data_IF_854221520049
#
_entry.id   IF_854221520049
#
_cell.length_a   1.000
_cell.length_b   1.000
_cell.length_c   1.000
_cell.angle_alpha   90.00
_cell.angle_beta   90.00
_cell.angle_gamma   90.00
#
_symmetry.space_group_name_H-M   'P 1'
#
loop_
_entity.id
_entity.type
_entity.pdbx_description
1 polymer ?
#
# COMPACT_ATOMS: atom_id res chain seq x y z
N UNK A 1 -13.36 18.87 -12.13
CA UNK A 1 -13.22 17.72 -11.33
C UNK A 1 -13.78 16.48 -12.16
N UNK A 2 -15.43 16.80 -11.97
CA UNK A 2 -16.68 15.50 -12.80
C UNK A 2 -15.98 15.38 -14.16
N UNK A 3 -15.60 15.97 -14.95
CA UNK A 3 -15.29 15.55 -16.60
C UNK A 3 -14.24 14.89 -16.51
N UNK A 4 -13.10 15.00 -15.87
CA UNK A 4 -11.93 13.99 -15.47
C UNK A 4 -11.87 12.97 -15.01
N UNK A 5 -12.57 12.85 -14.09
CA UNK A 5 -12.83 11.76 -13.17
C UNK A 5 -13.41 10.56 -14.11
N UNK A 6 -14.76 11.24 -14.86
CA UNK A 6 -15.69 10.18 -15.54
C UNK A 6 -14.43 10.25 -16.91
N UNK A 7 -13.55 10.56 -17.40
CA UNK A 7 -12.63 10.19 -18.60
C UNK A 7 -11.71 8.94 -17.81
N UNK A 8 -11.37 9.43 -16.83
CA UNK A 8 -10.37 8.57 -16.16
C UNK A 8 -10.88 7.39 -15.60
N UNK A 9 -12.75 7.34 -15.43
CA UNK A 9 -13.14 5.64 -14.87
C UNK A 9 -13.53 5.04 -16.21
N UNK A 10 -13.64 5.93 -17.60
CA UNK A 10 -14.40 5.22 -18.50
C UNK A 10 -12.96 4.25 -18.93
N UNK A 11 -11.75 4.24 -18.57
CA UNK A 11 -10.95 3.53 -18.46
C UNK A 11 -10.52 2.40 -17.55
N UNK A 12 -11.49 2.49 -16.39
CA UNK A 12 -11.03 0.89 -15.56
C UNK A 12 -12.05 -0.19 -16.21
N UNK A 13 -11.40 -0.86 -16.59
CA UNK A 13 -11.66 -2.49 -16.87
C UNK A 13 -10.71 -2.74 -18.53
N UNK A 14 -10.00 -1.68 -18.80
CA UNK A 14 -9.16 -1.10 -20.24
C UNK A 14 -7.85 -2.26 -19.25
N UNK A 15 -7.98 -3.70 -19.48
CA UNK A 15 -7.21 -4.54 -18.52
C UNK A 15 -5.90 -5.15 -18.75
N UNK A 16 -4.76 -5.09 -17.67
CA UNK A 16 -3.08 -5.43 -17.81
C UNK A 16 -3.11 -6.07 -19.50
N UNK A 17 -2.65 -4.95 -20.00
CA UNK A 17 -2.25 -5.29 -21.43
C UNK A 17 -0.57 -5.76 -21.11
N UNK A 18 -0.16 -6.52 -21.80
CA UNK A 18 1.14 -7.03 -21.49
C UNK A 18 2.16 -5.93 -22.87
N UNK A 19 2.88 -6.00 -21.65
CA UNK A 19 4.46 -5.27 -22.35
C UNK A 19 4.24 -3.54 -21.52
N UNK A 20 5.50 -2.63 -21.79
CA UNK A 20 5.61 -1.62 -21.35
C UNK A 20 5.67 -0.56 -22.12
N UNK A 21 5.57 -1.25 -24.08
CA UNK A 21 6.15 0.00 -25.09
C UNK A 21 5.18 1.37 -24.89
N UNK A 22 4.06 0.74 -24.76
CA UNK A 22 2.95 1.94 -24.88
C UNK A 22 3.32 3.22 -24.09
N UNK A 23 3.85 2.66 -22.69
CA UNK A 23 3.91 3.81 -21.17
C UNK A 23 5.53 4.28 -21.37
N UNK A 24 6.63 3.22 -22.36
CA UNK A 24 7.64 3.91 -22.87
C UNK A 24 7.68 4.95 -23.60
N UNK A 25 6.53 4.77 -24.57
CA UNK A 25 6.61 6.03 -25.62
C UNK A 25 5.58 7.13 -24.80
N UNK A 26 4.63 7.33 -24.06
CA UNK A 26 3.79 7.93 -23.34
C UNK A 26 4.99 8.88 -22.45
N UNK A 27 5.93 8.27 -21.67
CA UNK A 27 6.64 9.08 -20.91
C UNK A 27 7.68 9.92 -21.76
N UNK A 28 8.34 9.15 -23.05
CA UNK A 28 8.92 9.67 -23.98
C UNK A 28 8.27 11.09 -24.81
N UNK A 29 6.67 11.21 -25.01
CA UNK A 29 6.30 11.99 -25.41
C UNK A 29 6.16 13.33 -24.82
N UNK A 30 6.16 12.87 -23.34
CA UNK A 30 6.08 13.74 -22.33
C UNK A 30 7.37 14.27 -22.10
N UNK A 31 8.50 14.20 -22.19
CA UNK A 31 9.87 14.80 -22.01
C UNK A 31 10.64 13.88 -21.10
N UNK A 32 10.39 12.77 -20.46
CA UNK A 32 10.46 11.76 -19.84
C UNK A 32 10.65 12.35 -17.84
N UNK A 33 9.92 12.52 -17.68
CA UNK A 33 9.32 13.07 -16.47
C UNK A 33 9.83 12.33 -15.37
N UNK A 34 10.15 11.11 -15.73
CA UNK A 34 10.42 10.56 -14.15
C UNK A 34 11.92 10.57 -14.35
N UNK A 35 12.87 10.80 -14.75
CA UNK A 35 14.16 11.05 -15.02
C UNK A 35 14.76 12.14 -14.10
N UNK A 36 13.85 13.02 -13.62
CA UNK A 36 14.34 14.12 -13.07
C UNK A 36 14.48 14.23 -11.37
N UNK A 37 14.08 12.94 -10.91
CA UNK A 37 14.36 12.93 -9.59
C UNK A 37 14.60 11.64 -9.11
N UNK A 38 15.23 11.11 -8.22
CA UNK A 38 15.50 9.96 -7.67
C UNK A 38 14.21 9.13 -7.37
N UNK A 39 14.58 7.57 -7.66
CA UNK A 39 13.25 6.61 -7.39
C UNK A 39 13.27 5.52 -6.09
N UNK A 40 12.36 5.59 -5.66
CA UNK A 40 13.06 3.97 -4.51
C UNK A 40 11.09 3.09 -4.85
N UNK A 41 11.84 2.28 -5.77
CA UNK A 41 10.91 1.36 -6.01
C UNK A 41 10.06 0.48 -5.78
N UNK A 42 8.57 0.34 -5.11
CA UNK A 42 8.59 -0.09 -3.92
C UNK A 42 7.36 -1.32 -4.20
N UNK A 43 7.31 -2.81 -4.29
CA UNK A 43 6.42 -4.21 -4.24
C UNK A 43 6.46 -4.80 -3.30
N UNK A 44 5.21 -5.32 -3.71
CA UNK A 44 4.71 -6.73 -2.43
C UNK A 44 3.64 -7.07 -2.62
N UNK A 45 3.44 -8.33 -2.03
CA UNK A 45 1.79 -8.79 -1.89
C UNK A 45 1.19 -7.76 -0.98
N UNK A 46 1.58 -7.79 0.49
CA UNK A 46 0.91 -6.36 1.54
C UNK A 46 2.31 -5.69 1.79
N UNK A 47 2.03 -4.58 2.47
CA UNK A 47 3.01 -3.71 3.42
C UNK A 47 3.67 -2.77 2.86
N UNK A 48 3.40 -2.87 1.18
CA UNK A 48 3.95 -1.10 0.48
C UNK A 48 3.57 -0.40 1.11
N UNK A 49 2.36 0.23 1.23
CA UNK A 49 1.70 1.79 1.70
C UNK A 49 2.56 1.73 2.98
N UNK A 50 2.29 0.75 4.28
CA UNK A 50 3.13 1.17 5.36
C UNK A 50 4.70 1.42 5.66
N UNK A 51 5.27 0.74 4.56
CA UNK A 51 7.19 0.97 4.52
C UNK A 51 6.90 2.28 3.64
N UNK A 52 6.42 2.96 2.46
CA UNK A 52 6.42 3.95 1.97
C UNK A 52 5.48 5.11 3.23
N UNK A 53 5.03 4.70 4.12
CA UNK A 53 4.65 5.58 5.08
C UNK A 53 5.68 5.82 6.28
N UNK A 54 6.72 4.93 6.80
CA UNK A 54 7.83 4.89 7.34
C UNK A 54 8.58 5.56 6.53
N UNK A 55 9.39 5.56 5.46
CA UNK A 55 9.96 5.86 4.29
C UNK A 55 9.74 7.46 4.24
N UNK A 56 8.39 7.90 3.95
CA UNK A 56 7.85 9.44 3.82
C UNK A 56 8.35 10.27 5.56
N UNK A 57 8.28 9.63 6.74
CA UNK A 57 8.69 10.51 7.72
C UNK A 57 9.78 10.28 8.02
N UNK A 58 10.90 9.55 8.04
CA UNK A 58 11.98 9.33 7.77
C UNK A 58 12.53 10.40 6.96
N UNK A 59 11.90 10.48 5.91
CA UNK A 59 13.09 11.31 4.39
C UNK A 59 12.19 12.88 4.92
N UNK A 60 11.31 12.97 5.11
CA UNK A 60 10.61 14.33 5.83
C UNK A 60 11.35 14.84 6.68
N UNK A 61 11.44 13.94 7.71
CA UNK A 61 12.35 14.54 9.32
C UNK A 61 13.57 14.95 9.04
N UNK A 62 14.18 14.23 8.25
CA UNK A 62 15.61 14.80 7.58
C UNK A 62 15.67 15.62 6.23
N UNK A 63 14.61 16.43 6.27
CA UNK A 63 14.13 17.94 5.48
C UNK A 63 14.14 17.90 3.99
N UNK A 64 13.51 16.58 3.62
CA UNK A 64 13.74 15.89 2.47
C UNK A 64 12.28 16.25 1.71
N UNK A 65 11.98 17.22 0.62
CA UNK A 65 10.40 17.43 -0.09
C UNK A 65 10.05 15.46 -0.87
N UNK A 66 9.35 14.93 -0.06
CA UNK A 66 8.77 13.73 -0.61
C UNK A 66 8.12 13.51 -1.43
N UNK A 67 7.90 12.56 -2.66
CA UNK A 67 6.67 12.42 -2.88
C UNK A 67 6.32 11.08 -2.98
N UNK A 68 5.20 10.65 -2.93
CA UNK A 68 4.22 9.11 -2.95
C UNK A 68 3.64 8.81 -4.02
N UNK A 69 3.42 7.71 -4.80
CA UNK A 69 2.35 7.67 -5.52
C UNK A 69 2.01 5.98 -4.66
N UNK A 70 0.89 5.88 -4.61
CA UNK A 70 -0.11 4.99 -3.55
C UNK A 70 -0.95 4.20 -4.12
N UNK A 71 -0.87 3.12 -4.00
CA UNK A 71 -2.50 2.74 -4.36
C UNK A 71 -3.25 1.42 -3.53
N UNK A 72 -4.41 0.95 -3.46
CA UNK A 72 -5.58 2.47 -4.18
C UNK A 72 -5.79 3.48 -3.61
N UNK A 73 -6.44 4.68 -3.44
CA UNK A 73 -6.81 5.78 -2.73
C UNK A 73 -7.50 5.03 -1.58
N UNK A 74 -8.02 5.54 -0.55
CA UNK A 74 -8.61 5.59 0.80
C UNK A 74 -10.06 6.56 0.64
N UNK A 75 -9.41 7.79 0.19
CA UNK A 75 -10.72 8.68 0.37
C UNK A 75 -11.19 9.34 -0.91
N UNK A 76 -10.34 9.89 -1.66
CA UNK A 76 -10.10 10.36 -2.83
C UNK A 76 -8.97 9.90 -4.17
N UNK A 77 -9.05 10.44 -5.08
CA UNK A 77 -8.16 9.77 -6.02
C UNK A 77 -6.67 10.64 -6.22
N UNK A 78 -6.98 11.63 -5.58
CA UNK A 78 -6.30 12.78 -5.68
C UNK A 78 -4.88 11.88 -4.42
N UNK A 79 -5.25 11.30 -3.18
CA UNK A 79 -4.65 10.48 -2.38
C UNK A 79 -3.33 10.10 -2.61
N UNK A 80 -3.34 9.51 -4.52
CA UNK A 80 -2.42 8.44 -4.58
C UNK A 80 -1.13 9.45 -5.02
N UNK A 81 -1.61 10.62 -5.60
CA UNK A 81 -0.27 11.29 -5.75
C UNK A 81 -0.21 12.35 -4.44
N UNK A 82 0.54 12.25 -4.08
CA UNK A 82 1.09 13.39 -2.85
C UNK A 82 2.36 13.69 -2.86
N UNK A 83 2.45 15.19 -1.50
CA UNK A 83 3.97 15.64 -1.57
C UNK A 83 3.86 15.85 -0.28
N UNK A 84 5.04 15.50 0.89
CA UNK A 84 4.89 15.32 2.05
C UNK A 84 3.89 14.45 2.80
N UNK A 85 3.14 13.83 1.91
CA UNK A 85 1.92 12.92 2.56
C UNK A 85 0.37 14.51 1.99
N UNK A 86 0.57 15.42 1.76
CA UNK A 86 -0.62 16.00 1.22
C UNK A 86 -1.02 15.68 -0.43
N UNK A 87 -2.17 15.20 -0.75
CA UNK A 87 -2.89 14.87 -1.99
C UNK A 87 -2.60 16.04 -2.82
N UNK A 88 -2.47 15.61 -3.81
CA UNK A 88 -2.59 17.32 -4.93
C UNK A 88 -3.49 17.45 -4.98
N UNK A 89 -3.49 19.12 -5.20
CA UNK A 89 -4.85 19.56 -5.02
C UNK A 89 -5.62 19.48 -6.81
N UNK A 90 -6.92 19.74 -6.65
CA UNK A 90 -7.82 19.18 -8.15
C UNK A 90 -7.61 20.03 -8.82
N UNK A 91 -7.15 21.80 -8.92
CA UNK A 91 -6.75 22.42 -9.76
C UNK A 91 -5.47 21.97 -10.85
N UNK A 92 -4.30 21.72 -10.20
CA UNK A 92 -3.17 20.67 -10.48
C UNK A 92 -3.59 19.41 -11.18
N UNK A 93 -4.23 19.01 -10.58
CA UNK A 93 -4.60 17.10 -11.21
C UNK A 93 -5.71 16.94 -12.09
N UNK A 94 -6.27 18.53 -12.56
CA UNK A 94 -7.47 18.64 -13.65
C UNK A 94 -6.94 19.75 -14.64
N UNK A 95 -5.61 20.15 -14.53
CA UNK A 95 -4.73 20.62 -15.52
C UNK A 95 -3.69 19.46 -15.95
N UNK A 96 -2.84 18.64 -15.02
CA UNK A 96 -2.23 17.97 -15.51
C UNK A 96 -2.96 16.26 -16.32
N UNK A 97 -4.09 16.45 -15.80
CA UNK A 97 -4.85 15.01 -16.72
C UNK A 97 -5.59 15.89 -17.79
N UNK A 98 -5.47 17.10 -18.22
CA UNK A 98 -5.53 17.50 -19.79
C UNK A 98 -4.17 17.32 -20.48
N UNK A 99 -3.31 17.77 -20.16
CA UNK A 99 -1.81 17.81 -20.96
C UNK A 99 -2.13 16.35 -20.83
N UNK A 100 -1.60 15.57 -19.99
CA UNK A 100 -2.56 13.42 -20.44
C UNK A 100 -3.10 13.50 -21.22
N UNK A 101 -4.32 13.65 -21.63
CA UNK A 101 -5.08 14.15 -22.51
C UNK A 101 -5.09 14.28 -24.25
N UNK A 102 -4.12 15.23 -24.36
CA UNK A 102 -3.36 15.97 -25.25
C UNK A 102 -2.35 14.88 -25.70
N UNK A 103 -1.67 14.92 -24.81
CA UNK A 103 -0.41 13.67 -25.37
C UNK A 103 -1.24 12.71 -25.52
N UNK A 104 -1.93 11.94 -25.12
CA UNK A 104 -2.91 10.86 -25.72
C UNK A 104 -3.46 10.88 -26.90
N UNK A 105 -3.40 11.70 -27.52
CA UNK A 105 -3.96 11.71 -29.11
C UNK A 105 -2.74 11.48 -29.97
N UNK A 106 -1.29 11.98 -29.50
CA UNK A 106 -0.31 11.51 -30.10
C UNK A 106 -0.04 9.85 -30.27
N UNK A 107 -0.25 9.73 -28.73
CA UNK A 107 0.17 7.84 -28.71
C UNK A 107 -0.77 7.15 -29.39
N UNK A 108 -2.15 7.54 -29.66
CA UNK A 108 -3.30 6.57 -30.55
C UNK A 108 -2.71 6.74 -31.87
N UNK A 109 -1.97 7.49 -32.30
CA UNK A 109 -1.31 7.19 -33.87
C UNK A 109 -0.87 5.56 -33.92
N UNK A 110 -0.45 5.04 -32.88
CA UNK A 110 0.79 3.98 -32.80
C UNK A 110 0.37 3.08 -31.79
N UNK A 111 -0.44 3.48 -30.55
CA UNK A 111 -0.87 2.98 -29.82
C UNK A 111 -2.16 2.59 -29.33
N UNK A 112 -2.52 2.21 -28.64
CA UNK A 112 -4.06 1.74 -27.82
C UNK A 112 -4.12 3.01 -26.70
N UNK A 113 -5.36 2.68 -26.14
CA UNK A 113 -5.88 3.67 -25.74
C UNK A 113 -4.95 3.40 -23.55
N UNK A 114 -4.37 4.66 -23.19
CA UNK A 114 -3.91 3.90 -21.96
C UNK A 114 -5.40 4.13 -21.15
N UNK A 115 -4.80 3.29 -20.24
CA UNK A 115 -5.74 2.15 -18.81
C UNK A 115 -5.61 3.20 -17.52
N UNK A 116 -6.48 3.30 -16.83
CA UNK A 116 -6.73 4.26 -15.91
C UNK A 116 -5.54 4.05 -14.85
N UNK A 117 -4.73 3.12 -14.50
CA UNK A 117 -3.63 3.37 -14.05
C UNK A 117 -2.40 3.65 -14.80
N UNK A 118 -2.38 3.77 -15.91
CA UNK A 118 -0.92 4.48 -16.67
C UNK A 118 -1.42 6.16 -16.53
N UNK A 119 -2.94 6.27 -17.10
CA UNK A 119 -3.04 7.73 -16.79
C UNK A 119 -2.73 8.48 -15.59
N UNK A 120 -2.86 7.87 -14.63
CA UNK A 120 -2.38 8.52 -13.12
C UNK A 120 -0.99 8.33 -12.53
N UNK A 121 0.09 7.25 -13.52
CA UNK A 121 0.91 7.32 -13.25
C UNK A 121 1.92 8.18 -13.98
N UNK A 122 1.69 8.85 -15.19
CA UNK A 122 1.75 9.42 -16.21
C UNK A 122 1.42 11.25 -15.30
N UNK A 123 0.39 10.68 -15.02
CA UNK A 123 -0.02 12.55 -14.07
C UNK A 123 0.55 12.70 -12.89
N UNK A 124 1.08 11.50 -12.22
CA UNK A 124 1.82 11.67 -10.83
C UNK A 124 3.51 11.94 -11.32
N UNK A 125 4.12 11.66 -12.24
CA UNK A 125 5.33 12.08 -12.86
C UNK A 125 5.34 13.10 -13.40
N UNK A 126 4.39 13.83 -14.21
CA UNK A 126 4.46 15.22 -14.40
C UNK A 126 4.18 16.25 -13.30
N UNK A 127 3.35 15.84 -12.14
CA UNK A 127 3.41 16.52 -11.06
C UNK A 127 4.61 16.67 -10.34
N UNK A 128 5.18 15.73 -9.89
CA UNK A 128 6.53 15.53 -9.09
C UNK A 128 7.59 16.02 -9.83
N UNK A 129 7.93 16.07 -11.01
CA UNK A 129 8.96 17.25 -11.73
C UNK A 129 8.54 18.43 -11.66
N UNK A 130 7.43 19.21 -11.78
CA UNK A 130 7.15 20.57 -11.57
C UNK A 130 7.20 21.17 -10.16
N UNK A 131 6.80 20.10 -9.34
CA UNK A 131 7.31 20.26 -7.64
C UNK A 131 8.53 19.91 -7.07
N UNK A 132 9.80 19.90 -8.49
CA UNK A 132 11.19 19.82 -7.37
C UNK A 132 11.41 18.85 -6.87
N UNK A 133 10.79 17.36 -6.54
CA UNK A 133 11.01 16.48 -5.36
C UNK A 133 12.08 15.88 -5.50
N UNK A 134 12.69 16.01 -4.24
CA UNK A 134 13.96 15.51 -3.57
C UNK A 134 14.12 13.67 -3.82
N UNK A 135 12.91 12.98 -3.74
CA UNK A 135 12.91 11.82 -3.60
C UNK A 135 11.26 11.59 -4.37
N UNK A 136 10.96 10.00 -4.90
CA UNK A 136 9.64 9.65 -5.44
C UNK A 136 9.63 8.26 -4.62
N UNK A 137 8.93 8.16 -3.41
CA UNK A 137 8.54 6.95 -3.42
C UNK A 137 7.63 6.17 -4.78
N UNK A 138 7.44 5.12 -4.92
CA UNK A 138 6.59 4.90 -6.01
C UNK A 138 6.29 3.20 -5.66
N UNK A 139 4.98 3.12 -5.48
CA UNK A 139 4.38 1.82 -5.08
C UNK A 139 4.08 1.69 -6.47
N UNK A 140 4.47 0.01 -6.83
CA UNK A 140 3.98 -0.77 -7.54
C UNK A 140 2.44 -1.37 -8.03
N UNK A 141 1.80 -1.24 -8.48
CA UNK A 141 0.37 -1.31 -8.68
C UNK A 141 -0.03 -3.15 -8.46
N UNK A 142 0.53 -3.54 -9.28
CA UNK A 142 0.41 -5.21 -9.41
C UNK A 142 1.49 -5.76 -10.13
N UNK A 143 2.47 -7.00 -9.11
CA UNK A 143 3.49 -7.82 -9.55
C UNK A 143 4.76 -6.79 -9.39
N UNK A 144 4.99 -6.28 -10.63
CA UNK A 144 6.53 -5.79 -10.85
C UNK A 144 6.87 -5.29 -12.19
N UNK A 145 7.61 -6.40 -12.71
CA UNK A 145 8.06 -6.79 -14.13
C UNK A 145 7.06 -5.99 -14.98
N UNK A 146 5.97 -6.49 -15.03
CA UNK A 146 4.98 -5.56 -16.52
C UNK A 146 4.11 -4.27 -16.14
N UNK A 147 4.49 -4.01 -14.54
CA UNK A 147 3.65 -3.28 -14.09
C UNK A 147 4.33 -1.39 -14.83
N UNK A 148 3.04 -0.89 -14.77
CA UNK A 148 3.05 0.46 -15.53
C UNK A 148 4.43 1.45 -15.00
N UNK A 149 4.25 1.16 -13.68
CA UNK A 149 5.42 2.33 -12.89
C UNK A 149 6.98 1.38 -13.00
N UNK A 150 7.06 0.33 -14.03
CA UNK A 150 8.74 -0.02 -14.08
C UNK A 150 9.22 0.34 -15.16
N UNK A 151 8.53 1.32 -16.36
CA UNK A 151 9.14 2.36 -17.42
C UNK A 151 10.47 2.91 -16.27
N UNK A 152 10.34 3.45 -15.06
CA UNK A 152 11.65 3.79 -13.91
C UNK A 152 12.65 2.89 -14.05
N UNK A 153 13.51 3.51 -13.84
CA UNK A 153 14.99 3.14 -13.15
C UNK A 153 15.27 3.73 -11.82
N UNK A 154 14.88 2.87 -11.14
CA UNK A 154 14.85 3.32 -9.69
C UNK A 154 16.25 3.26 -8.94
N UNK A 155 16.38 3.75 -7.63
CA UNK A 155 17.74 3.69 -7.41
C UNK A 155 17.74 2.85 -5.99
N UNK A 156 16.54 2.79 -5.92
CA UNK A 156 16.84 1.34 -4.82
C UNK A 156 15.22 0.49 -5.10
N UNK A 157 15.19 -0.73 -5.09
CA UNK A 157 14.76 -1.49 -5.07
C UNK A 157 13.66 -1.75 -4.05
N UNK A 158 12.68 -1.97 -3.40
CA UNK A 158 11.95 -2.51 -2.02
C UNK A 158 10.48 -4.10 -2.21
N UNK A 159 11.09 -4.85 -1.56
CA UNK A 159 9.79 -5.87 -1.70
C UNK A 159 9.72 -6.10 -0.38
N UNK A 160 8.25 -5.83 0.18
CA UNK A 160 7.81 -5.45 1.22
C UNK A 160 7.81 -7.28 1.71
N UNK A 161 6.55 -8.33 0.99
CA UNK A 161 6.14 -9.46 0.98
C UNK A 161 6.18 -10.10 0.05
N UNK A 162 6.14 -11.35 -0.26
CA UNK A 162 5.64 -12.14 -1.61
C UNK A 162 4.28 -13.28 -0.82
N UNK A 163 3.16 -13.50 -1.22
CA UNK A 163 2.50 -14.12 -0.67
C UNK A 163 1.18 -14.30 -2.18
N UNK A 164 0.86 -15.58 -2.05
CA UNK A 164 -0.48 -15.75 -3.14
C UNK A 164 -1.40 -14.67 -3.19
N UNK A 165 -1.49 -14.31 -4.13
CA UNK A 165 -2.45 -12.68 -4.31
C UNK A 165 -2.54 -12.28 -5.95
N UNK A 166 -3.59 -12.22 -6.36
CA UNK A 166 -3.72 -12.04 -8.46
C UNK A 166 -2.94 -13.01 -9.37
N UNK A 167 -3.42 -13.95 -8.86
CA UNK A 167 -3.04 -15.29 -9.45
C UNK A 167 -3.53 -15.76 -10.42
N UNK A 168 -4.47 -15.20 -10.98
CA UNK A 168 -4.55 -14.91 -12.59
C UNK A 168 -3.84 -13.90 -13.62
N UNK A 169 -3.01 -12.79 -12.83
CA UNK A 169 -2.33 -12.23 -13.59
C UNK A 169 -0.56 -12.84 -13.26
N UNK A 170 -0.27 -13.11 -12.19
CA UNK A 170 1.15 -12.88 -11.44
C UNK A 170 1.59 -14.54 -11.78
N UNK A 171 0.10 -15.15 -11.71
CA UNK A 171 0.69 -17.15 -12.08
C UNK A 171 0.79 -17.69 -10.54
N UNK A 172 0.43 -19.07 -10.45
CA UNK A 172 -0.43 -19.61 -8.86
C UNK A 172 0.44 -20.19 -7.84
N UNK A 173 1.28 -19.69 -7.82
CA UNK A 173 3.11 -20.54 -7.29
C UNK A 173 3.76 -19.03 -6.81
N UNK A 174 4.24 -19.04 -5.36
CA UNK A 174 5.40 -18.30 -4.77
C UNK A 174 6.38 -17.57 -5.74
N UNK A 175 7.25 -19.00 -6.33
CA UNK A 175 8.14 -18.35 -7.39
C UNK A 175 8.04 -17.68 -8.79
N UNK A 176 6.38 -17.41 -9.28
CA UNK A 176 6.05 -16.67 -10.61
C UNK A 176 6.04 -15.44 -9.88
N UNK A 177 5.62 -15.84 -8.78
CA UNK A 177 4.63 -14.16 -8.02
C UNK A 177 6.29 -13.69 -7.47
N UNK A 178 7.47 -14.36 -7.37
CA UNK A 178 8.59 -13.49 -6.79
C UNK A 178 9.34 -13.07 -8.14
N UNK A 179 8.97 -13.73 -9.38
CA UNK A 179 10.10 -13.37 -10.84
C UNK A 179 9.11 -12.13 -11.01
N UNK A 180 7.93 -11.99 -10.84
CA UNK A 180 6.91 -11.16 -11.37
C UNK A 180 7.56 -9.83 -10.39
N UNK A 181 7.69 -9.73 -9.42
CA UNK A 181 7.85 -8.70 -7.93
C UNK A 181 9.78 -8.07 -8.35
N UNK A 182 10.66 -9.21 -8.28
CA UNK A 182 11.83 -8.94 -8.85
C UNK A 182 12.05 -7.93 -10.36
N UNK A 183 11.42 -8.26 -11.22
CA UNK A 183 11.19 -7.81 -12.20
C UNK A 183 11.61 -6.09 -12.13
N UNK A 184 10.97 -5.96 -10.51
CA UNK A 184 11.58 -4.08 -10.71
C UNK A 184 13.05 -3.88 -9.89
N UNK A 185 14.04 -5.28 -10.31
CA UNK A 185 15.40 -4.98 -9.84
C UNK A 185 15.95 -4.31 -11.35
N UNK A 186 16.99 -3.35 -10.54
CA UNK A 186 17.56 -2.72 -12.01
C UNK A 186 19.20 -2.88 -11.87
N UNK A 187 20.00 -2.85 -13.39
CA UNK A 187 20.90 -3.44 -13.16
C UNK A 187 22.35 -2.53 -12.44
N UNK A 188 23.08 -3.07 -11.46
CA UNK A 188 23.85 -1.97 -10.75
C UNK A 188 23.41 -1.49 -9.41
N UNK A 189 21.89 -1.85 -9.29
CA UNK A 189 21.50 -0.83 -8.40
C UNK A 189 21.15 -1.59 -7.04
N UNK A 190 20.48 -1.12 -5.97
CA UNK A 190 20.18 -1.73 -4.80
C UNK A 190 19.05 -2.29 -5.01
N UNK A 191 18.79 -3.71 -3.93
CA UNK A 191 17.50 -3.88 -3.71
C UNK A 191 17.35 -4.50 -2.06
N UNK A 192 16.50 -4.15 -1.49
CA UNK A 192 15.74 -4.66 -0.19
C UNK A 192 14.70 -5.14 0.03
N UNK A 193 15.18 -6.46 0.79
CA UNK A 193 13.80 -7.38 0.64
C UNK A 193 13.21 -8.10 1.83
N UNK A 194 11.92 -7.67 2.40
CA UNK A 194 12.09 -8.53 3.73
C UNK A 194 12.20 -9.68 3.64
N UNK A 195 12.44 -10.25 5.03
CA UNK A 195 11.82 -11.64 5.15
C UNK A 195 10.92 -12.75 4.63
N UNK A 196 11.39 -12.97 3.57
CA UNK A 196 10.37 -13.94 2.02
C UNK A 196 10.36 -15.46 2.26
N UNK A 197 9.22 -16.06 1.96
CA UNK A 197 10.08 -17.65 1.56
C UNK A 197 10.58 -17.97 1.24
N UNK A 198 11.21 -18.97 1.16
CA UNK A 198 12.45 -19.89 0.67
C UNK A 198 12.51 -19.57 -0.96
N UNK A 199 11.61 -20.15 -1.59
CA UNK A 199 11.64 -20.37 -2.29
C UNK A 199 11.49 -18.68 -2.89
N UNK A 200 10.84 -17.93 -2.57
CA UNK A 200 10.92 -16.61 -3.27
C UNK A 200 12.30 -15.73 -2.88
N UNK A 201 12.45 -16.06 -2.04
CA UNK A 201 13.99 -15.58 -1.70
C UNK A 201 15.05 -16.08 -2.99
N UNK A 202 14.89 -17.43 -2.61
CA UNK A 202 15.86 -17.85 -3.67
C UNK A 202 15.33 -17.01 -5.34
N UNK A 203 14.21 -16.94 -6.32
CA UNK A 203 14.20 -16.28 -7.17
C UNK A 203 14.66 -14.58 -7.27
N UNK A 204 14.29 -13.89 -5.66
CA UNK A 204 15.47 -12.91 -5.75
C UNK A 204 16.63 -12.53 -5.92
N UNK A 205 17.21 -13.34 -5.26
CA UNK A 205 18.70 -13.64 -5.29
C UNK A 205 19.42 -14.33 -6.37
N UNK A 206 18.77 -14.74 -7.20
CA UNK A 206 19.22 -15.48 -8.79
C UNK A 206 18.89 -14.13 -9.62
N UNK A 207 18.03 -13.52 -9.78
CA UNK A 207 17.56 -12.09 -10.74
C UNK A 207 18.70 -10.94 -9.97
N UNK A 208 19.16 -10.92 -8.58
CA UNK A 208 20.08 -10.09 -8.07
C UNK A 208 21.28 -10.49 -8.56
N UNK A 209 21.68 -11.57 -8.61
CA UNK A 209 23.22 -12.03 -9.16
C UNK A 209 23.29 -11.59 -10.93
N UNK A 210 21.80 -12.00 -11.61
CA UNK A 210 22.30 -11.57 -13.02
C UNK A 210 22.19 -10.36 -13.61
N UNK A 211 21.99 -9.23 -12.50
CA UNK A 211 21.64 -8.24 -12.91
C UNK A 211 23.13 -6.99 -11.63
N UNK A 212 23.35 -7.85 -10.91
CA UNK A 212 24.69 -7.39 -10.53
C UNK A 212 24.25 -6.09 -9.33
N UNK A 213 23.11 -6.66 -8.73
CA UNK A 213 22.30 -5.90 -7.78
C UNK A 213 22.64 -6.62 -6.56
N UNK A 214 22.90 -5.12 -5.54
CA UNK A 214 23.30 -5.14 -4.05
C UNK A 214 22.09 -5.21 -3.72
N UNK A 215 21.98 -6.83 -2.92
CA UNK A 215 20.96 -7.71 -1.99
C UNK A 215 20.95 -7.21 -0.68
N UNK A 216 19.98 -6.63 0.03
CA UNK A 216 20.35 -6.47 1.48
C UNK A 216 18.64 -7.25 1.62
N UNK A 217 18.85 -8.08 2.90
CA UNK A 217 17.52 -9.10 3.07
C UNK A 217 17.35 -8.81 4.57
N UNK A 218 16.48 -8.55 5.26
CA UNK A 218 16.00 -9.11 6.28
C UNK A 218 15.93 -10.29 6.84
N UNK A 219 16.86 -10.61 8.21
CA UNK A 219 16.84 -11.35 8.82
C UNK A 219 18.12 -11.95 8.70
N UNK A 220 19.43 -11.23 7.88
CA UNK A 220 20.48 -11.50 7.67
C UNK A 220 21.61 -10.03 7.34
N UNK A 221 21.01 -9.40 6.82
CA UNK A 221 21.69 -8.19 6.53
C UNK A 221 21.46 -7.22 7.31
N UNK A 222 20.09 -6.93 7.94
CA UNK A 222 19.15 -6.40 8.87
C UNK A 222 18.23 -6.90 9.47
N UNK A 223 17.81 -6.63 10.70
CA UNK A 223 16.78 -6.84 12.13
C UNK A 223 16.37 -5.83 13.11
N UNK A 224 14.93 -5.89 12.77
CA UNK A 224 13.76 -5.24 14.32
C UNK A 224 13.25 -6.24 14.89
N UNK A 225 13.71 -6.10 16.32
CA UNK A 225 13.19 -7.35 17.17
C UNK A 225 12.87 -5.84 18.41
N UNK A 226 11.53 -6.02 19.35
CA UNK A 226 11.03 -5.35 20.10
C UNK A 226 11.30 -4.15 20.00
N UNK A 227 11.69 -3.02 18.96
CA UNK A 227 12.15 -1.83 18.48
C UNK A 227 13.35 -1.77 18.33
N UNK A 228 14.19 -3.08 18.75
CA UNK A 228 15.76 -2.75 18.67
C UNK A 228 16.34 -2.99 16.99
N UNK A 229 16.31 -2.25 16.82
CA UNK A 229 16.96 -2.07 15.14
C UNK A 229 18.96 -2.36 14.60
N UNK A 230 19.05 -3.26 13.85
CA UNK A 230 20.10 -3.48 13.91
C UNK A 230 20.76 -3.93 12.33
N UNK A 231 21.57 -3.52 11.84
CA UNK A 231 22.65 -3.71 10.25
C UNK A 231 23.78 -3.31 10.57
N UNK A 232 24.81 -3.33 9.32
CA UNK A 232 25.73 -2.53 8.89
C UNK A 232 25.94 -0.87 9.09
N UNK A 233 24.78 -0.84 8.59
CA UNK A 233 24.84 0.68 8.82
C UNK A 233 24.59 1.60 9.94
N UNK A 234 23.93 1.02 11.01
CA UNK A 234 23.98 1.85 12.15
C UNK A 234 22.85 0.58 12.65
N UNK A 235 22.92 0.46 14.23
CA UNK A 235 22.00 0.57 15.43
C UNK A 235 21.02 1.33 16.03
N UNK A 236 19.85 1.08 16.31
CA UNK A 236 18.82 1.71 16.91
C UNK A 236 17.85 1.21 17.95
N UNK A 237 18.14 1.51 19.21
CA UNK A 237 17.45 0.60 20.53
C UNK A 237 16.08 1.56 20.70
N UNK A 238 15.26 0.42 21.25
CA UNK A 238 13.73 1.16 22.02
C UNK A 238 12.82 1.82 21.00
N UNK A 239 13.18 1.52 19.65
CA UNK A 239 12.50 2.66 18.77
C UNK A 239 10.89 2.25 18.90
N UNK A 240 10.19 3.04 19.14
CA UNK A 240 8.26 3.11 19.15
C UNK A 240 7.79 2.94 17.32
N UNK A 241 7.40 2.33 17.69
CA UNK A 241 6.58 2.45 15.85
C UNK A 241 4.86 3.25 15.99
N UNK A 242 4.56 4.02 15.10
CA UNK A 242 3.46 4.49 15.02
C UNK A 242 2.35 3.67 14.42
N UNK A 243 2.30 2.65 13.96
CA UNK A 243 1.76 1.97 13.11
C UNK A 243 1.42 0.69 14.02
N UNK A 244 -0.14 0.19 14.50
CA UNK A 244 -0.34 -1.10 15.11
C UNK A 244 -0.03 -2.35 14.33
N UNK A 245 0.17 -3.59 15.34
CA UNK A 245 0.21 -4.74 14.97
C UNK A 245 2.10 -5.01 14.99
N UNK A 246 2.56 -6.36 15.09
CA UNK A 246 3.79 -6.56 15.45
C UNK A 246 4.63 -7.13 14.35
N UNK A 247 3.76 -7.11 13.22
CA UNK A 247 4.50 -7.31 11.57
C UNK A 247 5.04 -5.47 11.40
N UNK A 248 4.14 -4.64 11.80
CA UNK A 248 4.90 -3.48 11.26
C UNK A 248 6.63 -3.36 11.50
N UNK A 249 6.58 -3.80 12.49
CA UNK A 249 8.00 -3.94 12.64
C UNK A 249 8.91 -4.85 11.80
N UNK A 250 8.76 -5.48 10.73
CA UNK A 250 9.09 -5.82 9.50
C UNK A 250 9.12 -5.04 8.51
N UNK A 251 7.74 -4.16 8.41
CA UNK A 251 7.88 -2.84 7.66
C UNK A 251 8.55 -1.82 7.66
N UNK A 252 8.69 -1.31 9.03
CA UNK A 252 9.63 -0.40 9.72
C UNK A 252 10.79 -0.54 9.59
N UNK A 253 11.32 -1.93 9.93
CA UNK A 253 12.73 -2.15 9.63
C UNK A 253 13.47 -2.38 8.27
N UNK A 254 12.55 -2.65 6.85
CA UNK A 254 12.79 -2.57 5.75
C UNK A 254 12.82 -1.09 5.41
N UNK A 255 12.04 -0.37 5.55
CA UNK A 255 12.25 1.26 5.61
C UNK A 255 13.27 1.73 6.05
N UNK A 256 13.73 1.17 7.17
CA UNK A 256 14.58 2.15 7.62
C UNK A 256 15.91 1.52 7.55
N UNK A 257 16.02 0.13 6.55
CA UNK A 257 17.54 -0.10 5.96
C UNK A 257 17.36 0.49 4.67
N UNK A 258 16.39 0.67 4.06
CA UNK A 258 16.12 1.49 2.78
C UNK A 258 16.70 3.29 2.77
N UNK A 259 16.21 3.51 4.25
CA UNK A 259 16.70 5.18 4.33
C UNK A 259 18.12 5.36 4.41
N UNK A 260 18.46 3.65 5.31
CA UNK A 260 20.11 4.39 5.91
C UNK A 260 20.86 4.22 4.34
N UNK A 261 20.54 3.24 3.05
CA UNK A 261 21.39 3.38 2.00
C UNK A 261 21.24 4.49 1.70
N UNK A 262 19.74 5.24 1.07
CA UNK A 262 19.91 6.12 -0.07
C UNK A 262 20.78 6.95 1.10
N UNK A 263 20.68 7.62 2.46
CA UNK A 263 20.97 8.53 2.89
C UNK A 263 22.48 8.65 2.92
N UNK A 264 23.26 7.23 3.20
CA UNK A 264 24.51 6.79 2.71
C UNK A 264 24.82 7.06 1.67
N UNK A 265 24.52 7.07 0.37
CA UNK A 265 24.90 7.01 -0.73
C UNK A 265 24.86 8.80 -1.03
N UNK A 266 24.02 9.06 -0.63
CA UNK A 266 24.36 11.32 -0.67
C UNK A 266 24.95 11.62 0.25
N UNK A 267 25.85 10.68 1.21
CA UNK A 267 26.58 10.88 2.26
C UNK A 267 25.79 12.28 3.43
N UNK A 268 24.91 12.19 3.51
CA UNK A 268 23.74 12.96 4.59
C UNK A 268 23.76 11.74 5.69
N UNK A 269 24.07 12.93 6.96
CA UNK A 269 23.71 12.22 7.89
C UNK A 269 22.40 12.42 8.63
N UNK A 270 22.41 11.14 9.20
CA UNK A 270 21.07 10.10 9.71
C UNK A 270 21.37 10.87 11.31
N UNK A 271 20.37 11.70 11.82
CA UNK A 271 20.19 12.56 13.46
C UNK A 271 19.01 10.62 13.70
N UNK A 272 19.19 10.78 14.71
CA UNK A 272 18.66 9.21 15.45
C UNK A 272 17.27 9.95 16.24
N UNK A 273 17.43 10.89 16.78
CA UNK A 273 16.62 11.63 17.59
C UNK A 273 15.16 11.67 16.30
N UNK A 274 15.91 12.19 15.38
CA UNK A 274 14.94 11.96 13.97
C UNK A 274 13.97 11.00 13.32
N UNK A 275 15.03 10.03 13.47
CA UNK A 275 14.40 8.49 13.13
C UNK A 275 13.08 8.35 14.11
N UNK A 276 13.74 8.34 15.58
CA UNK A 276 12.79 7.98 16.65
C UNK A 276 11.43 8.38 16.35
N UNK A 277 11.21 9.93 16.28
CA UNK A 277 10.66 10.78 16.37
C UNK A 277 9.26 10.12 14.69
N UNK A 278 10.17 10.31 13.93
CA UNK A 278 9.36 9.42 12.28
C UNK A 278 8.96 8.33 12.04
N UNK A 279 9.31 7.48 12.88
CA UNK A 279 8.92 5.90 13.11
C UNK A 279 7.60 6.29 14.08
N UNK A 280 7.88 6.88 15.46
CA UNK A 280 6.69 6.80 16.10
C UNK A 280 5.77 7.63 15.80
N UNK A 281 6.10 8.71 14.56
CA UNK A 281 4.51 9.70 14.41
C UNK A 281 3.73 9.03 13.26
N UNK A 282 4.50 8.13 12.39
CA UNK A 282 3.87 7.42 11.20
C UNK A 282 2.62 6.52 11.28
N UNK A 283 1.73 7.45 10.26
CA UNK A 283 0.92 7.35 10.45
C UNK A 283 -0.06 6.43 9.26
N UNK A 284 -0.37 5.37 8.66
CA UNK A 284 -1.00 4.98 7.26
C UNK A 284 -2.84 4.73 7.58
N UNK A 285 -3.83 4.98 6.92
CA UNK A 285 -4.90 4.84 6.90
C UNK A 285 -5.08 3.87 5.99
N UNK A 286 -6.21 2.98 7.22
CA UNK A 286 -6.80 1.72 7.08
C UNK A 286 -5.84 0.61 6.97
N UNK A 287 -4.61 0.55 7.88
CA UNK A 287 -3.85 -0.49 8.56
C UNK A 287 -3.62 -0.49 10.02
N UNK A 288 -5.02 -1.64 10.57
CA UNK A 288 -5.33 -1.22 11.94
C UNK A 288 -5.40 -0.05 12.22
N UNK A 289 -5.90 0.84 11.79
CA UNK A 289 -6.20 2.41 12.33
C UNK A 289 -7.21 2.62 13.32
N UNK A 290 -6.99 2.98 13.96
CA UNK A 290 -7.64 3.35 15.55
C UNK A 290 -8.44 4.54 15.16
N UNK A 291 -8.92 4.70 14.38
CA UNK A 291 -10.21 5.66 14.50
C UNK A 291 -11.00 6.36 15.65
N UNK A 292 -11.44 5.77 16.33
CA UNK A 292 -12.19 5.86 17.38
C UNK A 292 -11.31 4.68 18.60
N UNK A 293 -11.52 5.08 19.85
CA UNK A 293 -11.05 4.46 20.65
C UNK A 293 -11.50 2.84 20.75
N UNK A 294 -12.64 2.98 20.43
CA UNK A 294 -12.92 1.39 20.03
C UNK A 294 -12.99 0.66 18.53
N UNK A 295 -12.79 1.51 17.45
CA UNK A 295 -13.05 1.30 16.29
C UNK A 295 -11.70 1.08 15.51
N UNK A 296 -11.20 0.00 15.01
CA UNK A 296 -10.32 -0.12 14.14
C UNK A 296 -10.67 -0.35 12.71
N UNK A 297 -10.16 0.21 11.77
CA UNK A 297 -10.05 -0.07 10.21
C UNK A 297 -9.01 -0.72 9.63
N UNK A 298 -9.05 -2.12 9.01
CA UNK A 298 -7.83 -2.86 8.40
C UNK A 298 -8.50 -2.72 6.75
N UNK A 299 -7.75 -2.72 6.12
CA UNK A 299 -7.58 -3.42 4.82
C UNK A 299 -7.10 -4.73 4.32
N UNK A 300 -7.34 -5.19 5.36
CA UNK A 300 -7.23 -6.73 4.83
C UNK A 300 -8.59 -7.41 3.76
N UNK A 301 -7.76 -7.91 2.87
CA UNK A 301 -8.99 -8.43 1.59
C UNK A 301 -8.14 -9.80 0.76
N UNK A 302 -7.39 -10.31 1.79
CA UNK A 302 -6.66 -11.86 1.10
C UNK A 302 -6.02 -12.39 2.30
N UNK A 303 -5.50 -13.88 2.07
CA UNK A 303 -5.55 -14.56 3.60
C UNK A 303 -4.15 -14.26 4.15
N UNK A 304 -3.23 -13.95 3.50
CA UNK A 304 -1.97 -13.13 4.19
C UNK A 304 -2.05 -12.42 5.10
N UNK A 305 -3.10 -11.25 4.52
CA UNK A 305 -3.51 -10.15 5.15
C UNK A 305 -4.27 -10.43 6.43
N UNK A 306 -5.29 -11.46 6.29
CA UNK A 306 -6.29 -12.04 7.57
C UNK A 306 -5.39 -12.19 8.53
N UNK A 307 -4.62 -12.69 8.16
CA UNK A 307 -3.63 -13.61 9.06
C UNK A 307 -3.09 -12.73 10.19
N UNK A 308 -2.42 -11.69 10.21
CA UNK A 308 -2.25 -10.57 10.44
C UNK A 308 -2.96 -9.78 11.33
N UNK A 309 -4.14 -9.47 10.73
CA UNK A 309 -5.50 -9.24 11.36
C UNK A 309 -6.09 -9.79 12.57
N UNK A 310 -6.18 -11.32 12.69
CA UNK A 310 -6.42 -12.46 13.26
C UNK A 310 -5.44 -12.87 14.50
N UNK A 311 -4.05 -12.11 14.20
CA UNK A 311 -2.99 -12.09 15.05
C UNK A 311 -3.04 -11.47 15.84
N UNK A 312 -3.43 -10.13 15.32
CA UNK A 312 -3.92 -8.52 16.96
C UNK A 312 -5.03 -8.84 17.04
N UNK A 313 -6.13 -9.19 16.65
CA UNK A 313 -7.54 -9.45 17.38
C UNK A 313 -7.25 -10.12 18.67
N UNK A 314 -6.71 -11.18 18.36
CA UNK A 314 -6.21 -12.68 19.02
C UNK A 314 -4.97 -11.82 20.62
N UNK A 315 -4.30 -11.08 20.56
CA UNK A 315 -3.77 -10.37 20.99
C UNK A 315 -4.55 -9.37 21.94
N UNK A 316 -5.42 -8.74 21.33
CA UNK A 316 -6.47 -8.03 22.24
C UNK A 316 -7.31 -8.94 23.11
N UNK A 317 -7.95 -9.48 22.67
CA UNK A 317 -8.58 -10.92 23.15
C UNK A 317 -7.69 -11.22 24.53
N UNK A 318 -6.73 -11.57 24.51
CA UNK A 318 -5.35 -11.83 25.64
C UNK A 318 -5.65 -10.41 26.70
N UNK A 319 -5.32 -9.65 26.29
CA UNK A 319 -4.79 -7.69 26.73
C UNK A 319 -6.62 -7.98 27.68
N UNK A 320 -7.74 -8.57 27.85
CA UNK A 320 -8.70 -8.74 27.91
C UNK A 320 -10.38 -7.81 27.35
N UNK A 321 -9.56 -7.73 26.13
CA UNK A 321 -10.60 -6.70 25.23
C UNK A 321 -11.93 -7.99 24.62
N UNK A 322 -12.98 -7.57 23.99
CA UNK A 322 -14.06 -8.16 23.74
C UNK A 322 -13.65 -8.08 22.05
N UNK A 323 -13.47 -8.43 21.87
CA UNK A 323 -13.51 -8.42 19.61
C UNK A 323 -14.62 -8.33 19.17
N UNK A 324 -15.67 -7.58 18.03
CA UNK A 324 -16.20 -7.86 17.24
C UNK A 324 -15.51 -7.90 16.06
N UNK A 325 -15.99 -8.60 14.92
CA UNK A 325 -15.61 -7.77 13.45
C UNK A 325 -16.85 -7.57 12.75
N UNK A 326 -16.67 -6.40 11.77
CA UNK A 326 -17.70 -6.16 10.87
C UNK A 326 -16.68 -6.33 9.41
N UNK A 327 -17.24 -7.66 8.26
CA UNK A 327 -17.05 -8.03 7.66
C UNK A 327 -17.57 -6.92 5.98
N UNK A 328 -16.47 -6.52 4.95
CA UNK A 328 -17.55 -6.23 4.04
C UNK A 328 -16.71 -6.38 3.03
N UNK A 329 -16.99 -7.07 1.71
CA UNK A 329 -16.38 -7.70 0.46
C UNK A 329 -16.81 -7.44 -0.94
N UNK A 330 -15.84 -7.58 -1.69
CA UNK A 330 -16.31 -7.59 -3.18
C UNK A 330 -16.69 -9.08 -3.28
N UNK A 331 -17.52 -9.26 -4.13
CA UNK A 331 -17.95 -10.83 -5.02
C UNK A 331 -16.77 -11.78 -6.00
N UNK A 332 -15.89 -10.44 -6.45
CA UNK A 332 -14.34 -10.95 -7.17
C UNK A 332 -13.71 -11.33 -6.40
N UNK A 333 -13.45 -11.52 -5.28
CA UNK A 333 -12.59 -11.77 -4.08
C UNK A 333 -13.06 -13.42 -3.45
N UNK A 334 -12.43 -13.69 -3.00
CA UNK A 334 -12.49 -15.01 -2.28
C UNK A 334 -12.62 -14.69 -1.05
N UNK A 335 -14.22 -14.24 -0.81
CA UNK A 335 -14.65 -13.62 0.19
C UNK A 335 -15.24 -14.88 1.48
N UNK A 336 -15.85 -16.19 0.65
CA UNK A 336 -15.74 -17.15 1.44
C UNK A 336 -14.78 -18.15 1.91
N UNK A 337 -13.78 -18.17 1.35
CA UNK A 337 -12.62 -18.48 2.31
C UNK A 337 -11.65 -17.45 3.52
N UNK A 338 -12.06 -16.34 2.97
CA UNK A 338 -11.46 -15.22 3.89
C UNK A 338 -12.47 -15.07 5.02
N UNK A 339 -14.18 -15.32 4.83
CA UNK A 339 -15.13 -15.57 6.53
C UNK A 339 -14.90 -16.97 7.13
N UNK A 340 -14.76 -17.93 6.36
CA UNK A 340 -14.24 -19.54 6.84
C UNK A 340 -12.85 -19.76 7.74
N UNK A 341 -11.88 -18.66 7.40
CA UNK A 341 -10.49 -18.37 8.03
C UNK A 341 -10.75 -17.54 9.15
N UNK A 342 -11.89 -16.65 9.40
CA UNK A 342 -11.89 -15.70 10.21
C UNK A 342 -12.57 -16.95 11.44
N UNK A 343 -13.76 -17.01 11.21
CA UNK A 343 -14.57 -18.04 11.65
C UNK A 343 -13.88 -19.44 12.56
N UNK A 344 -13.06 -19.62 11.61
CA UNK A 344 -11.93 -20.79 12.28
C UNK A 344 -11.23 -20.78 13.03
N UNK A 345 -10.37 -19.27 12.80
CA UNK A 345 -9.02 -18.83 13.99
C UNK A 345 -9.73 -18.04 15.20
N UNK A 346 -11.12 -17.48 14.68
CA UNK A 346 -11.33 -16.63 15.87
C UNK A 346 -13.25 -16.94 16.34
N UNK A 347 -13.46 -18.20 16.84
CA UNK A 347 -14.30 -18.64 17.12
C UNK A 347 -15.10 -18.15 18.30
N UNK A 348 -14.76 -17.55 19.13
CA UNK A 348 -15.65 -16.60 19.70
C UNK A 348 -15.72 -15.03 19.37
N UNK A 349 -15.43 -14.88 18.61
CA UNK A 349 -15.29 -13.21 18.18
C UNK A 349 -16.75 -13.41 17.23
N UNK A 350 -17.61 -12.35 17.64
CA UNK A 350 -18.50 -12.00 17.12
C UNK A 350 -18.24 -11.60 15.28
N UNK A 351 -19.55 -12.33 14.32
CA UNK A 351 -18.86 -12.06 13.08
C UNK A 351 -19.59 -11.71 12.24
N UNK A 352 -20.19 -10.24 11.74
CA UNK A 352 -20.90 -9.68 11.32
C UNK A 352 -20.42 -9.80 9.79
N UNK A 353 -21.37 -9.53 8.84
CA UNK A 353 -21.49 -9.25 7.19
C UNK A 353 -22.10 -8.25 6.67
N UNK A 354 -21.68 -7.28 5.86
CA UNK A 354 -22.36 -6.38 5.55
C UNK A 354 -22.22 -6.02 4.17
N UNK A 355 -22.78 -5.57 3.29
CA UNK A 355 -22.81 -4.89 2.05
C UNK A 355 -22.28 -3.02 2.24
N UNK A 356 -21.84 -2.78 1.13
CA UNK A 356 -21.37 -1.11 1.20
C UNK A 356 -21.54 -0.13 -0.40
N UNK A 357 -21.82 0.72 -0.51
CA UNK A 357 -22.29 1.56 -1.75
C UNK A 357 -21.07 1.31 -2.51
N UNK A 358 -20.73 0.07 -3.33
CA UNK A 358 -19.76 -0.16 -3.99
C UNK A 358 -20.27 -1.63 -4.93
N UNK A 359 -19.80 -1.54 -6.79
CA UNK A 359 -20.21 -2.16 -7.66
C UNK A 359 -19.63 -3.83 -7.39
N UNK A 360 -20.44 -4.64 -7.02
CA UNK A 360 -19.63 -5.83 -6.57
C UNK A 360 -19.68 -5.95 -5.04
N UNK A 361 -19.83 -5.07 -4.57
CA UNK A 361 -19.95 -5.80 -2.91
C UNK A 361 -20.73 -6.52 -2.98
N UNK A 362 -20.27 -7.11 -1.53
CA UNK A 362 -21.43 -8.80 -0.92
C UNK A 362 -23.03 -7.57 -0.51
N UNK A 363 -24.00 -9.03 -0.93
CA UNK A 363 -25.03 -8.59 -0.59
C UNK A 363 -26.10 -9.80 0.53
N UNK A 364 -27.22 -9.92 0.48
CA UNK A 364 -27.83 -10.58 1.68
C UNK A 364 -27.75 -12.19 1.03
N UNK A 365 -27.85 -12.00 -0.64
CA UNK A 365 -27.90 -13.42 -1.15
C UNK A 365 -26.81 -14.05 -1.61
N UNK A 366 -25.50 -13.53 -1.40
CA UNK A 366 -24.04 -14.18 -1.36
C UNK A 366 -23.61 -14.72 -0.34
N UNK A 367 -24.00 -14.56 0.72
CA UNK A 367 -23.47 -15.17 2.27
C UNK A 367 -24.65 -16.02 2.61
N UNK A 368 -24.37 -16.78 3.12
CA UNK A 368 -25.32 -18.40 3.52
C UNK A 368 -23.99 -18.57 4.97
N UNK A 369 -25.30 -18.25 6.25
CA UNK A 369 -24.86 -18.95 7.46
C UNK A 369 -24.05 -18.08 8.64
N UNK A 370 -23.59 -16.36 8.27
CA UNK A 370 -23.33 -15.70 8.28
C UNK A 370 -24.61 -14.41 9.35
N UNK A 371 -24.75 -13.94 9.84
CA UNK A 371 -24.83 -12.92 10.36
C UNK A 371 -25.08 -11.38 9.46
N UNK A 372 -26.10 -11.19 8.87
CA UNK A 372 -26.10 -10.12 8.33
C UNK A 372 -26.23 -8.84 8.75
N UNK A 373 -25.56 -7.57 8.46
CA UNK A 373 -26.24 -6.33 8.77
C UNK A 373 -26.88 -5.54 7.76
N UNK A 374 -27.96 -5.39 7.94
CA UNK A 374 -28.46 -4.16 6.59
C UNK A 374 -28.13 -2.99 6.32
N UNK A 375 -27.24 -2.10 7.59
CA UNK A 375 -26.67 -1.41 7.42
C UNK A 375 -25.60 -0.89 8.25
N UNK A 376 -24.19 -1.17 7.32
CA UNK A 376 -23.24 -1.05 8.94
C UNK A 376 -23.44 0.57 9.51
N UNK A 377 -23.78 1.27 8.80
CA UNK A 377 -24.09 2.77 9.44
C UNK A 377 -25.16 2.59 10.86
N UNK A 378 -26.24 2.10 10.33
CA UNK A 378 -26.74 1.64 12.23
C UNK A 378 -26.07 0.90 12.95
N UNK A 379 -25.42 -0.38 12.31
CA UNK A 379 -24.33 -1.43 12.93
C UNK A 379 -23.81 -0.51 13.87
N UNK A 380 -23.17 0.58 13.33
CA UNK A 380 -21.43 1.32 13.98
C UNK A 380 -22.12 2.50 14.62
N UNK A 381 -23.28 2.79 14.62
CA UNK A 381 -24.15 3.98 15.43
C UNK A 381 -24.49 3.41 16.94
N UNK A 382 -25.22 1.83 16.70
CA UNK A 382 -25.38 1.01 17.54
C UNK A 382 -24.50 0.59 18.90
N UNK A 383 -23.45 0.15 17.72
CA UNK A 383 -21.67 -0.14 18.38
C UNK A 383 -21.50 0.93 19.59
N UNK A 384 -21.30 2.29 18.95
CA UNK A 384 -20.47 3.42 19.61
C UNK A 384 -21.53 3.55 20.75
N UNK A 385 -23.43 3.69 20.61
CA UNK A 385 -24.10 3.85 21.85
C UNK A 385 -23.77 2.83 22.91
N UNK A 386 -23.62 1.82 22.88
CA UNK A 386 -23.65 0.60 23.81
C UNK A 386 -21.88 -0.01 24.39
N UNK A 387 -21.13 0.37 23.41
CA UNK A 387 -19.86 0.12 23.77
C UNK A 387 -19.06 0.40 24.77
N UNK A 388 -18.83 -0.36 25.86
CA UNK A 388 -18.04 0.27 27.11
C UNK A 388 -16.37 0.23 26.70
N UNK A 389 -15.28 0.68 27.59
CA UNK A 389 -14.05 0.48 27.11
C UNK A 389 -13.45 -0.70 26.95
N UNK A 390 -13.57 -1.78 27.61
CA UNK A 390 -13.41 -3.25 26.51
C UNK A 390 -13.93 -3.69 24.96
N UNK A 391 -14.73 -3.03 24.40
CA UNK A 391 -14.87 -3.96 23.52
C UNK A 391 -14.68 -3.19 22.50
N UNK A 392 -14.21 -3.74 21.14
CA UNK A 392 -13.33 -3.25 20.03
C UNK A 392 -14.41 -3.84 18.73
N UNK A 393 -14.15 -2.94 17.84
CA UNK A 393 -14.88 -2.97 16.68
C UNK A 393 -14.12 -3.15 15.51
N UNK A 394 -13.71 -4.51 15.05
CA UNK A 394 -12.82 -4.21 13.72
C UNK A 394 -14.01 -4.52 12.32
N UNK A 395 -13.19 -3.42 11.77
CA UNK A 395 -14.07 -2.97 10.23
C UNK A 395 -13.39 -3.87 9.38
N UNK A 396 -13.15 -4.69 8.86
CA UNK A 396 -12.49 -5.32 7.47
C UNK A 396 -13.05 -6.28 6.27
N UNK A 397 -12.03 -6.43 5.16
CA UNK A 397 -12.85 -7.62 4.34
C UNK A 397 -12.60 -6.68 2.73
N UNK A 398 -12.35 -5.65 3.21
CA UNK A 398 -11.79 -4.43 1.53
C UNK A 398 -11.91 -2.97 1.43
N UNK A 399 -10.53 -2.57 1.16
CA UNK A 399 -10.10 -1.52 1.28
C UNK A 399 -11.61 -0.22 1.00
N UNK A 400 -12.34 -0.48 -0.48
CA UNK A 400 -13.35 0.08 -0.34
C UNK A 400 -14.28 0.09 0.46
N UNK A 401 -14.91 -1.01 1.66
CA UNK A 401 -15.45 -0.95 2.75
C UNK A 401 -14.92 0.12 3.79
N UNK A 402 -13.30 -0.39 4.18
CA UNK A 402 -13.06 0.83 5.35
C UNK A 402 -12.75 1.72 4.67
N UNK A 403 -12.57 2.33 3.25
CA UNK A 403 -12.81 3.27 2.91
C UNK A 403 -13.87 4.47 2.87
N UNK A 404 -15.24 4.03 2.79
CA UNK A 404 -16.66 4.39 2.66
C UNK A 404 -17.11 4.71 4.48
N UNK A 405 -16.52 3.41 5.60
CA UNK A 405 -16.64 3.51 6.82
C UNK A 405 -15.69 4.79 7.16
N UNK A 406 -14.65 4.92 6.87
CA UNK A 406 -13.82 6.06 7.25
C UNK A 406 -14.51 7.36 7.22
N UNK A 407 -14.97 7.64 5.70
CA UNK A 407 -15.84 8.99 5.30
C UNK A 407 -16.89 9.21 6.02
N UNK A 408 -17.54 8.22 6.63
CA UNK A 408 -18.88 7.88 7.68
C UNK A 408 -18.25 8.82 8.89
N UNK A 409 -17.60 7.92 9.65
CA UNK A 409 -16.88 8.88 10.85
C UNK A 409 -16.26 10.21 11.21
N UNK A 410 -15.49 9.72 9.86
CA UNK A 410 -15.04 11.36 10.11
C UNK A 410 -16.22 12.47 9.83
N UNK A 411 -17.30 12.45 8.95
CA UNK A 411 -18.06 13.50 8.91
C UNK A 411 -18.81 13.73 10.06
N UNK A 412 -19.15 12.77 10.58
CA UNK A 412 -19.69 12.53 11.97
C UNK A 412 -19.36 13.24 13.12
N UNK A 413 -18.06 13.16 13.27
CA UNK A 413 -16.90 13.77 14.25
C UNK A 413 -16.90 15.24 14.22
N UNK A 414 -17.18 16.30 12.76
CA UNK A 414 -17.45 17.36 12.54
C UNK A 414 -18.77 18.26 13.29
N UNK A 415 -19.94 17.24 13.21
CA UNK A 415 -21.10 17.89 13.67
C UNK A 415 -21.66 17.89 15.13
N UNK A 416 -20.08 16.60 15.98
CA UNK A 416 -20.51 16.72 17.64
C UNK A 416 -19.56 17.82 17.93
#
# INVERSE_FOLDING_TARGET
>A
MFEVEEWLHSRIGLNFRSGLGRMQQAVDLLGNPEKFYPIIHVTGTNGKGSTIAFMRELFMGHGKKVASFTSPHIVSINDRICINGQPIADADFIRLANQVKEMEKTLLQTHDQLSFFELLTLIAFLYFREQEVDLVLLEVGIGGLLDTTNVVIGELAVITSIGLDHQETLGDNIAAIAEQKAGIFKAGKKAVIAKLPSEARLVCRKKAESLAVDLYQAGQDFSMLNGDFSSSLGTFSQLKIGLEGAYQQENAALALQTFLLFMREGKEVVDEQVVRQALEKTHWAGRLERIRPQIYLDGAHNLPALTRLVEFVKEKEQEGYRPQILFGALKRKDYQGMLAYLTQKLPQVELKVTGFDYQGSLDETDVTGYDIVPSYREFISDFEARADAQDLLFVTGSLYFISEVRGYLLAHEQMN
#
